data_IF_412831277456
#
_entry.id   IF_412831277456
#
_cell.length_a   1.000
_cell.length_b   1.000
_cell.length_c   1.000
_cell.angle_alpha   90.00
_cell.angle_beta   90.00
_cell.angle_gamma   90.00
#
_symmetry.space_group_name_H-M   'P 1'
#
loop_
_entity.id
_entity.type
_entity.pdbx_description
1 polymer ?
#
# COMPACT_ATOMS: atom_id res chain seq x y z
N UNK A 1 -18.83 12.63 17.28
CA UNK A 1 -17.32 12.49 16.93
C UNK A 1 -16.44 13.02 16.10
N UNK A 2 -15.01 13.26 16.63
CA UNK A 2 -14.24 14.20 16.13
C UNK A 2 -14.17 13.49 14.67
N UNK A 3 -14.34 14.32 13.77
CA UNK A 3 -14.01 14.04 12.51
C UNK A 3 -12.13 13.81 11.98
N UNK A 4 -11.83 12.48 11.44
CA UNK A 4 -10.44 12.33 11.25
C UNK A 4 -10.13 13.38 10.48
N UNK A 5 -8.71 13.92 10.38
CA UNK A 5 -8.19 14.74 8.94
C UNK A 5 -7.27 14.02 8.92
N UNK A 6 -6.19 14.29 8.17
CA UNK A 6 -5.42 13.43 7.29
C UNK A 6 -3.65 13.77 8.28
N UNK A 7 -3.80 14.67 8.73
CA UNK A 7 -2.67 14.91 10.07
C UNK A 7 -2.77 13.78 11.47
N UNK A 8 -3.86 13.26 11.64
CA UNK A 8 -4.60 11.98 12.67
C UNK A 8 -3.67 11.09 11.80
N UNK A 9 -4.16 10.55 10.87
CA UNK A 9 -3.64 9.68 10.10
C UNK A 9 -2.32 9.32 10.29
N UNK A 10 -1.45 10.83 9.56
CA UNK A 10 0.30 10.31 9.33
C UNK A 10 0.82 10.49 10.76
N UNK A 11 0.46 10.88 11.95
CA UNK A 11 0.61 11.14 13.32
C UNK A 11 0.68 9.74 13.55
N UNK A 12 -0.54 9.13 13.71
CA UNK A 12 -0.68 8.01 13.99
C UNK A 12 0.53 7.16 13.21
N UNK A 13 0.28 6.78 12.21
CA UNK A 13 0.70 5.93 11.22
C UNK A 13 2.45 5.66 11.61
N UNK A 14 3.06 7.24 11.17
CA UNK A 14 4.32 7.26 11.08
C UNK A 14 4.73 7.21 13.23
N UNK A 15 4.13 7.64 14.13
CA UNK A 15 4.34 7.59 14.87
C UNK A 15 4.36 5.71 15.84
N UNK A 16 3.95 5.00 14.96
CA UNK A 16 3.78 3.45 15.04
C UNK A 16 5.28 3.01 14.48
N UNK A 17 5.90 3.21 13.52
CA UNK A 17 7.01 3.14 12.97
C UNK A 17 7.78 1.70 12.35
N UNK A 18 8.66 1.67 12.12
CA UNK A 18 9.42 0.61 10.99
C UNK A 18 8.77 -0.98 11.45
N UNK A 19 8.70 -1.10 13.31
CA UNK A 19 7.90 -2.74 13.07
C UNK A 19 6.45 -2.72 13.01
N UNK A 20 6.02 -2.21 13.55
CA UNK A 20 4.48 -2.03 13.28
C UNK A 20 3.91 -2.37 11.85
N UNK A 21 4.94 -1.76 11.12
CA UNK A 21 4.58 -1.34 9.52
C UNK A 21 4.77 -2.96 8.75
N UNK A 22 5.67 -3.34 9.11
CA UNK A 22 6.53 -4.80 8.36
C UNK A 22 5.95 -6.23 9.14
N UNK A 23 5.79 -6.23 10.64
CA UNK A 23 5.61 -7.39 11.74
C UNK A 23 3.74 -7.15 11.94
N UNK A 24 2.88 -8.87 12.09
CA UNK A 24 1.14 -8.49 12.10
C UNK A 24 1.68 -8.27 13.30
N UNK A 25 0.63 -7.46 13.76
CA UNK A 25 0.34 -7.07 15.01
C UNK A 25 -1.30 -6.73 15.26
N UNK A 26 -2.04 -7.50 16.02
CA UNK A 26 -3.48 -7.94 16.01
C UNK A 26 -3.72 -6.46 16.90
N UNK A 27 -3.02 -6.25 17.55
CA UNK A 27 -3.36 -5.45 18.53
C UNK A 27 -3.17 -4.14 17.83
N UNK A 28 -2.15 -3.91 16.40
CA UNK A 28 -2.03 -2.62 15.80
C UNK A 28 -3.36 -2.55 14.65
N UNK A 29 -3.64 -3.96 14.35
CA UNK A 29 -4.67 -4.05 13.42
C UNK A 29 -5.91 -3.91 13.70
N UNK A 30 -6.27 -4.08 15.76
CA UNK A 30 -7.22 -3.57 16.75
C UNK A 30 -7.74 -2.36 16.42
N UNK A 31 -6.22 -1.84 16.64
CA UNK A 31 -5.95 0.02 16.84
C UNK A 31 -6.73 0.85 15.40
N UNK A 32 -6.02 0.66 15.18
CA UNK A 32 -6.60 1.04 13.45
C UNK A 32 -8.28 1.12 13.20
N UNK A 33 -8.50 -0.16 13.53
CA UNK A 33 -10.18 -0.51 13.01
C UNK A 33 -10.73 0.10 13.85
N UNK A 34 -10.47 0.34 15.39
CA UNK A 34 -11.20 1.27 16.42
C UNK A 34 -11.19 2.46 16.04
N UNK A 35 -10.26 3.55 15.47
CA UNK A 35 -9.71 4.58 15.54
C UNK A 35 -10.13 5.21 13.86
N UNK A 36 -10.11 4.21 13.10
CA UNK A 36 -9.73 4.30 11.63
C UNK A 36 -10.93 3.84 10.86
N UNK A 37 -11.72 2.97 10.76
CA UNK A 37 -11.79 2.07 10.52
C UNK A 37 -13.39 2.73 9.49
N UNK A 38 -14.38 3.68 10.20
CA UNK A 38 -14.93 4.61 10.06
C UNK A 38 -14.36 5.53 8.53
N UNK A 39 -13.53 5.99 8.76
CA UNK A 39 -12.07 6.64 7.54
C UNK A 39 -11.91 6.07 6.61
N UNK A 40 -11.96 4.90 6.94
CA UNK A 40 -11.68 3.59 5.33
C UNK A 40 -12.85 3.74 4.58
N UNK A 41 -13.85 3.32 5.59
CA UNK A 41 -15.02 3.47 4.67
C UNK A 41 -15.66 4.27 4.24
N UNK A 42 -15.29 6.22 4.55
CA UNK A 42 -15.23 7.15 3.74
C UNK A 42 -14.57 7.37 2.60
N UNK A 43 -13.49 6.78 2.80
CA UNK A 43 -12.33 6.97 2.16
C UNK A 43 -12.70 5.76 0.11
N UNK A 44 -13.05 4.88 0.76
CA UNK A 44 -13.73 4.12 0.21
C UNK A 44 -15.05 4.55 -0.53
N UNK A 45 -15.87 4.77 -0.06
CA UNK A 45 -17.09 5.83 -0.65
C UNK A 45 -16.63 7.38 -1.10
N UNK A 46 -15.23 7.64 -1.47
CA UNK A 46 -15.12 8.59 -2.00
C UNK A 46 -15.12 9.88 -1.19
N UNK A 47 -16.01 10.09 -0.53
CA UNK A 47 -16.02 11.36 0.90
C UNK A 47 -15.06 11.95 1.14
N UNK A 48 -13.57 11.33 1.30
CA UNK A 48 -12.62 12.06 1.70
C UNK A 48 -11.32 12.33 0.29
N UNK A 49 -12.14 12.28 -0.84
CA UNK A 49 -11.70 12.61 -2.19
C UNK A 49 -10.55 14.08 -1.80
N UNK A 50 -11.27 15.18 -1.03
CA UNK A 50 -10.68 16.40 -0.77
C UNK A 50 -9.72 16.25 -0.39
N UNK A 51 -9.24 15.30 0.43
CA UNK A 51 -8.07 15.29 0.84
C UNK A 51 -6.78 15.05 -0.41
N UNK A 52 -6.95 14.90 -1.18
CA UNK A 52 -6.43 15.16 -2.59
C UNK A 52 -5.76 16.39 -2.93
N UNK A 53 -5.99 17.64 -2.07
CA UNK A 53 -6.12 19.01 -2.20
C UNK A 53 -4.44 19.74 -1.67
N UNK A 54 -4.43 18.52 -1.18
CA UNK A 54 -2.66 18.95 -0.94
C UNK A 54 -1.75 17.95 -0.48
N UNK A 55 -0.61 17.82 -0.48
CA UNK A 55 0.73 16.62 -0.37
C UNK A 55 0.09 15.68 0.53
N UNK A 56 -0.41 16.45 1.98
CA UNK A 56 -0.51 15.88 3.25
C UNK A 56 -1.28 15.08 2.60
N UNK A 57 -2.52 15.42 2.85
CA UNK A 57 -4.13 14.74 2.20
C UNK A 57 -3.61 13.64 1.11
N UNK A 58 -2.98 14.30 0.59
CA UNK A 58 -2.98 12.85 -0.54
C UNK A 58 -2.52 11.68 0.28
N UNK A 59 -1.12 11.86 0.85
CA UNK A 59 -0.51 10.81 1.35
C UNK A 59 -1.17 10.10 2.73
N UNK A 60 -2.00 10.54 3.49
CA UNK A 60 -3.03 9.85 4.58
C UNK A 60 -3.82 9.46 3.49
N UNK A 61 -4.56 9.83 2.46
CA UNK A 61 -5.47 9.07 1.90
C UNK A 61 -4.91 7.86 1.24
N UNK A 62 -4.08 8.00 0.79
CA UNK A 62 -3.34 6.54 -0.18
C UNK A 62 -3.00 5.45 0.94
N UNK A 63 -2.04 6.10 2.08
CA UNK A 63 -1.73 5.09 3.22
C UNK A 63 -3.10 4.63 4.17
N UNK A 64 -4.03 5.07 4.58
CA UNK A 64 -5.85 4.27 4.44
C UNK A 64 -6.50 3.27 3.34
N UNK A 65 -5.87 3.55 2.16
CA UNK A 65 -6.95 2.98 0.93
C UNK A 65 -5.74 1.63 1.00
N UNK A 66 -4.24 1.99 0.83
CA UNK A 66 -3.88 1.11 1.02
C UNK A 66 -2.89 0.41 2.02
N UNK A 67 -2.51 0.89 2.78
CA UNK A 67 -2.36 0.30 4.14
C UNK A 67 -3.26 -0.47 5.15
N UNK A 68 -3.97 0.53 5.44
CA UNK A 68 -5.09 0.45 6.46
C UNK A 68 -6.26 -0.88 6.20
N UNK A 69 -6.38 -0.88 4.66
CA UNK A 69 -6.76 -2.26 4.42
C UNK A 69 -6.08 -3.46 4.72
N UNK A 70 -5.13 -3.71 4.53
CA UNK A 70 -4.39 -4.60 4.87
C UNK A 70 -4.38 -4.87 6.19
N UNK A 71 -4.48 -3.57 7.32
CA UNK A 71 -4.57 -4.11 8.56
C UNK A 71 -5.93 -4.67 9.22
N UNK A 72 -6.60 -3.63 8.26
CA UNK A 72 -8.15 -4.40 8.68
C UNK A 72 -8.84 -5.74 8.42
N UNK A 73 -8.02 -6.07 6.59
CA UNK A 73 -8.79 -6.91 6.26
C UNK A 73 -7.70 -8.36 5.45
N UNK A 74 -7.21 -8.53 6.72
CA UNK A 74 -6.03 -10.06 7.10
C UNK A 74 -6.83 -10.99 6.40
N UNK A 75 -6.20 -11.83 5.31
CA UNK A 75 -6.98 -12.91 4.96
C UNK A 75 -7.98 -12.52 4.30
N UNK A 76 -8.41 -11.78 3.65
CA UNK A 76 -9.65 -11.11 3.17
C UNK A 76 -9.59 -11.12 1.81
N UNK A 77 -10.21 -10.73 0.78
CA UNK A 77 -10.37 -10.27 -0.89
C UNK A 77 -10.57 -8.63 -0.17
N UNK A 78 -10.55 -7.93 0.90
CA UNK A 78 -10.68 -6.82 0.85
C UNK A 78 -9.78 -5.74 1.42
N UNK A 79 -8.91 -6.52 1.62
CA UNK A 79 -6.82 -6.13 1.85
C UNK A 79 -6.66 -5.73 0.92
N UNK A 80 -7.12 -6.09 -0.50
CA UNK A 80 -6.58 -5.40 -2.00
C UNK A 80 -7.66 -4.65 -2.41
N UNK A 81 -9.03 -4.65 -2.07
CA UNK A 81 -9.88 -4.38 -3.23
C UNK A 81 -9.84 -2.77 -3.31
N UNK A 82 -8.77 -1.76 -3.13
CA UNK A 82 -8.75 -0.63 -2.71
C UNK A 82 -7.50 -0.36 -4.10
N UNK A 83 -6.35 -1.36 -4.33
CA UNK A 83 -5.10 -0.94 -4.48
C UNK A 83 -5.22 -0.05 -5.81
N UNK A 84 -6.44 -0.52 -6.60
CA UNK A 84 -6.72 0.46 -8.50
C UNK A 84 -6.81 1.77 -7.43
N UNK A 85 -7.68 1.67 -6.90
CA UNK A 85 -8.13 3.59 -6.27
C UNK A 85 -6.76 4.13 -5.52
N UNK A 86 -6.07 3.83 -4.32
CA UNK A 86 -4.58 4.28 -4.25
C UNK A 86 -3.56 4.19 -4.88
N UNK A 87 -3.69 3.61 -6.49
CA UNK A 87 -2.96 3.87 -7.42
C UNK A 87 -3.12 4.74 -8.14
N UNK A 88 -4.58 5.53 -8.27
CA UNK A 88 -4.86 6.38 -9.32
C UNK A 88 -4.74 7.56 -8.32
N UNK A 89 -4.99 7.41 -6.81
CA UNK A 89 -4.50 8.51 -6.23
C UNK A 89 -2.94 9.07 -6.33
N UNK A 90 -2.03 7.85 -5.91
CA UNK A 90 -0.59 7.70 -6.34
C UNK A 90 -0.13 8.34 -7.35
N UNK A 91 -0.63 8.26 -8.78
CA UNK A 91 -0.57 8.71 -10.03
C UNK A 91 -0.60 10.22 -10.08
N UNK A 92 -1.98 10.88 -9.73
CA UNK A 92 -2.34 12.03 -9.17
C UNK A 92 -1.65 12.62 -8.32
N UNK A 93 -1.05 12.38 -7.29
CA UNK A 93 -0.17 12.80 -6.72
C UNK A 93 1.29 13.42 -6.99
N UNK A 94 1.71 12.32 -7.97
CA UNK A 94 2.76 12.39 -8.46
C UNK A 94 2.50 13.40 -9.73
N UNK A 95 1.44 13.41 -10.55
CA UNK A 95 1.73 14.26 -11.41
C UNK A 95 1.50 15.84 -10.91
N UNK A 96 1.02 15.80 -9.84
CA UNK A 96 0.78 17.26 -9.08
C UNK A 96 2.03 17.93 -8.13
N UNK A 97 3.00 16.32 -8.49
CA UNK A 97 4.41 16.98 -7.93
C UNK A 97 4.18 16.70 -6.10
N UNK A 98 3.02 16.70 -5.57
CA UNK A 98 3.13 16.28 -4.05
C UNK A 98 4.01 14.95 -3.40
N UNK A 99 4.39 14.54 -4.37
CA UNK A 99 5.87 13.60 -3.67
C UNK A 99 7.19 14.26 -3.40
N UNK A 100 7.10 15.57 -4.26
CA UNK A 100 8.78 16.42 -3.76
C UNK A 100 8.01 17.59 -3.09
N UNK A 101 7.13 17.53 -2.73
CA UNK A 101 6.89 18.60 -1.57
C UNK A 101 6.87 17.52 -0.11
N UNK A 102 7.01 16.40 -0.34
CA UNK A 102 6.85 15.95 1.08
C UNK A 102 8.46 15.70 1.56
N UNK A 103 8.52 15.04 3.15
CA UNK A 103 9.97 14.43 3.03
C UNK A 103 10.12 13.55 2.66
N UNK A 104 11.32 13.36 2.03
CA UNK A 104 12.03 12.04 1.40
C UNK A 104 11.64 11.15 2.04
N UNK A 105 11.82 10.80 3.64
CA UNK A 105 11.66 9.98 4.47
C UNK A 105 10.55 9.00 4.41
N UNK A 106 9.45 9.63 3.97
CA UNK A 106 7.52 9.26 4.10
C UNK A 106 6.95 9.32 2.68
N UNK A 107 8.27 9.81 1.69
CA UNK A 107 7.84 9.92 -0.38
C UNK A 107 7.34 8.48 -0.20
N UNK A 108 8.50 7.18 -0.11
CA UNK A 108 7.92 5.99 -0.72
C UNK A 108 6.26 5.57 -0.38
N UNK A 109 5.59 5.89 0.69
CA UNK A 109 4.28 6.14 1.23
C UNK A 109 3.52 6.23 0.13
N UNK A 110 3.72 7.38 -1.12
CA UNK A 110 3.15 7.43 -1.80
C UNK A 110 3.15 6.54 -3.26
N UNK A 111 4.89 5.79 -3.07
CA UNK A 111 4.85 4.70 -4.79
C UNK A 111 4.57 3.38 -4.05
N UNK A 112 4.47 3.22 -2.97
CA UNK A 112 3.55 1.92 -2.21
C UNK A 112 2.48 1.18 -3.08
N UNK A 113 1.68 2.05 -3.73
CA UNK A 113 0.56 1.43 -4.75
C UNK A 113 0.75 1.08 -5.78
N UNK A 114 2.08 1.64 -6.61
CA UNK A 114 2.84 0.64 -7.42
C UNK A 114 3.55 -0.61 -7.44
N UNK A 115 3.95 -0.54 -6.57
CA UNK A 115 4.30 -1.67 -5.88
C UNK A 115 3.57 -3.01 -5.55
N UNK A 116 2.43 -2.83 -5.27
CA UNK A 116 1.16 -3.86 -5.18
C UNK A 116 0.52 -4.26 -6.22
N UNK A 117 0.60 -3.05 -7.84
CA UNK A 117 -0.09 -3.67 -8.34
C UNK A 117 0.40 -4.72 -9.24
N UNK A 118 -0.49 -5.66 -9.85
CA UNK A 118 0.12 -6.44 -10.90
C UNK A 118 0.22 -6.73 -12.34
N UNK A 119 0.41 -5.11 -12.44
CA UNK A 119 0.69 -5.01 -13.54
C UNK A 119 1.73 -4.43 -14.35
N UNK A 120 2.80 -5.26 -14.34
CA UNK A 120 4.04 -5.24 -14.89
C UNK A 120 4.49 -3.63 -15.15
N UNK A 121 4.13 -3.04 -16.44
CA UNK A 121 4.00 -1.82 -16.69
C UNK A 121 3.77 -0.67 -15.38
N UNK A 122 3.21 -1.28 -14.31
CA UNK A 122 3.25 0.12 -13.27
C UNK A 122 4.23 -0.03 -12.27
N UNK A 123 4.39 -1.29 -12.12
CA UNK A 123 5.70 -1.75 -11.30
C UNK A 123 7.31 -1.23 -11.58
N UNK A 124 7.59 -1.53 -13.01
CA UNK A 124 8.57 -0.96 -13.72
C UNK A 124 8.41 0.86 -13.89
N UNK A 125 7.13 1.58 -13.72
CA UNK A 125 6.85 2.79 -13.79
C UNK A 125 7.33 3.00 -12.20
N UNK A 126 7.08 2.54 -11.16
CA UNK A 126 7.14 2.51 -9.57
C UNK A 126 8.64 2.29 -9.42
N UNK A 127 9.39 1.52 -10.34
CA UNK A 127 11.00 1.25 -10.12
C UNK A 127 11.70 2.61 -9.90
N UNK A 128 11.30 3.34 -11.29
CA UNK A 128 12.02 4.57 -11.63
C UNK A 128 11.20 5.78 -10.40
N UNK A 129 10.21 5.58 -9.69
CA UNK A 129 9.93 6.45 -8.41
C UNK A 129 10.75 6.17 -7.01
N UNK A 130 11.00 4.69 -7.27
CA UNK A 130 11.79 4.09 -5.66
C UNK A 130 13.75 4.31 -5.91
N UNK A 131 13.92 4.28 -7.43
CA UNK A 131 15.35 4.56 -7.09
C UNK A 131 15.87 5.97 -6.88
N UNK A 132 14.90 6.93 -6.63
CA UNK A 132 15.18 8.69 -6.39
C UNK A 132 14.89 8.59 -4.54
N UNK A 133 14.68 7.66 -4.02
CA UNK A 133 14.73 7.92 -2.54
C UNK A 133 15.87 7.34 -1.98
N UNK A 134 17.26 7.12 -2.46
CA UNK A 134 18.66 6.35 -1.96
C UNK A 134 18.19 5.62 -0.76
N UNK A 135 17.01 4.69 -0.68
CA UNK A 135 16.84 3.69 0.27
C UNK A 135 17.22 2.61 -0.36
N UNK A 136 18.04 1.69 -0.32
CA UNK A 136 18.57 0.66 -0.76
C UNK A 136 17.26 -0.65 -0.66
N UNK A 137 16.69 -0.64 1.07
CA UNK A 137 16.17 -1.81 1.41
C UNK A 137 14.45 -1.67 0.29
N UNK A 138 14.38 -0.29 0.77
CA UNK A 138 13.04 -0.17 0.10
C UNK A 138 12.75 -0.44 -1.88
N UNK A 139 13.97 0.36 -2.15
CA UNK A 139 14.47 -0.37 -3.31
C UNK A 139 14.59 -2.00 -3.90
N UNK A 140 15.41 -2.78 -2.97
CA UNK A 140 15.41 -4.33 -3.24
C UNK A 140 13.83 -4.81 -3.12
N UNK A 141 13.20 -4.17 -2.33
CA UNK A 141 11.24 -4.63 -1.79
C UNK A 141 10.99 -4.48 -3.51
N UNK A 142 11.24 -3.28 -3.77
CA UNK A 142 10.41 -3.19 -5.21
C UNK A 142 10.73 -3.82 -6.04
N UNK A 143 11.95 -4.06 -6.37
CA UNK A 143 12.65 -5.18 -7.28
C UNK A 143 11.90 -6.78 -7.13
N UNK A 144 11.72 -7.11 -5.68
CA UNK A 144 11.58 -8.23 -6.00
C UNK A 144 10.12 -8.58 -5.90
N UNK A 145 8.64 -7.38 -6.03
CA UNK A 145 7.52 -7.16 -6.21
C UNK A 145 7.66 -7.44 -8.01
N UNK A 146 8.09 -6.25 -8.07
CA UNK A 146 8.62 -6.52 -9.83
C UNK A 146 8.90 -7.83 -10.73
N UNK A 147 9.69 -8.47 -9.67
CA UNK A 147 10.43 -9.60 -9.99
C UNK A 147 9.17 -11.05 -10.25
N UNK A 148 8.21 -11.22 -8.80
CA UNK A 148 7.27 -11.67 -8.61
C UNK A 148 6.22 -11.35 -9.99
N UNK A 149 5.97 -10.61 -10.73
CA UNK A 149 4.95 -10.01 -11.47
C UNK A 149 5.65 -10.03 -12.87
N UNK A 150 6.64 -10.33 -12.88
CA UNK A 150 7.33 -10.69 -14.29
C UNK A 150 7.60 -11.90 -14.81
N UNK A 151 7.94 -13.10 -13.32
CA UNK A 151 7.35 -14.61 -13.43
C UNK A 151 6.54 -14.96 -13.72
N UNK A 152 5.16 -14.65 -12.68
CA UNK A 152 4.15 -14.93 -12.85
C UNK A 152 3.02 -14.62 -13.08
N UNK A 153 3.07 -12.81 -14.12
CA UNK A 153 2.21 -12.10 -13.87
C UNK A 153 1.08 -12.11 -12.58
N UNK A 154 1.02 -12.14 -11.47
CA UNK A 154 0.35 -11.82 -10.44
C UNK A 154 1.19 -12.09 -9.00
N UNK A 155 0.99 -11.57 -7.92
CA UNK A 155 1.34 -12.13 -6.74
C UNK A 155 0.73 -13.66 -6.07
N UNK A 156 1.42 -14.92 -6.15
CA UNK A 156 0.93 -15.87 -5.57
C UNK A 156 0.29 -15.73 -4.41
N UNK A 157 1.00 -15.58 -3.36
CA UNK A 157 -0.08 -15.14 -1.97
C UNK A 157 -1.40 -14.86 -1.99
N UNK A 158 -1.83 -14.01 -3.11
CA UNK A 158 -3.09 -13.81 -2.81
C UNK A 158 -3.90 -14.68 -3.06
N UNK A 159 -3.64 -15.54 -3.92
CA UNK A 159 -4.75 -16.82 -4.83
C UNK A 159 -5.17 -17.30 -4.13
N UNK A 160 -5.27 -18.02 -2.85
CA UNK A 160 -6.22 -18.22 -1.80
C UNK A 160 -6.94 -17.76 -1.81
N UNK A 161 -6.97 -16.70 -1.32
CA UNK A 161 -8.11 -15.53 -1.03
C UNK A 161 -8.95 -15.14 -1.92
N UNK A 162 -8.34 -14.89 -3.30
CA UNK A 162 -9.00 -14.05 -4.10
C UNK A 162 -9.64 -15.37 -4.86
N UNK A 163 -9.82 -16.92 -4.91
CA UNK A 163 -10.12 -17.83 -5.40
C UNK A 163 -9.93 -18.10 -6.30
N UNK A 164 -8.68 -18.02 -6.48
CA UNK A 164 -7.39 -18.15 -7.92
C UNK A 164 -6.45 -19.51 -7.79
N UNK A 165 -6.72 -20.66 -8.49
CA UNK A 165 -6.42 -21.48 -8.48
C UNK A 165 -4.40 -21.43 -8.99
N UNK A 166 -3.68 -21.84 -8.32
CA UNK A 166 -1.70 -21.70 -8.03
C UNK A 166 -1.64 -22.58 -9.47
N UNK A 167 -0.50 -22.04 -9.90
CA UNK A 167 0.03 -23.05 -11.06
C UNK A 167 0.99 -23.64 -10.39
N UNK A 168 1.43 -24.68 -10.69
CA UNK A 168 2.79 -25.90 -9.90
C UNK A 168 3.83 -24.71 -9.45
N UNK A 169 4.23 -24.14 -10.90
CA UNK A 169 5.38 -23.40 -10.58
C UNK A 169 5.59 -21.58 -9.54
N UNK A 170 3.91 -21.01 -9.40
CA UNK A 170 3.50 -20.39 -8.09
C UNK A 170 3.35 -21.23 -6.47
N UNK A 171 3.20 -22.59 -6.91
CA UNK A 171 2.83 -23.35 -5.74
C UNK A 171 4.07 -23.47 -5.06
N UNK A 172 5.33 -24.09 -5.90
CA UNK A 172 6.40 -24.11 -5.55
C UNK A 172 7.29 -22.59 -5.02
N UNK A 173 6.91 -22.31 -5.65
CA UNK A 173 7.57 -20.26 -5.26
C UNK A 173 6.69 -20.07 -3.53
N UNK A 174 5.83 -20.46 -3.42
CA UNK A 174 5.08 -20.35 -2.21
C UNK A 174 6.14 -21.25 -0.79
N UNK A 175 5.97 -22.81 -1.44
CA UNK A 175 6.26 -23.66 -0.49
C UNK A 175 7.82 -23.73 -0.30
N UNK A 176 8.46 -22.74 -1.32
CA UNK A 176 10.08 -22.62 -1.05
C UNK A 176 10.09 -21.52 -0.28
N UNK A 177 9.49 -21.13 0.55
CA UNK A 177 9.21 -19.93 1.38
C UNK A 177 9.31 -18.24 0.17
N UNK A 178 8.88 -18.33 -0.73
CA UNK A 178 8.62 -16.93 -1.42
C UNK A 178 7.69 -15.80 -0.87
N UNK A 179 7.71 -14.91 -1.60
CA UNK A 179 7.24 -13.72 -0.87
C UNK A 179 5.62 -14.14 -0.15
N UNK A 180 5.11 -13.70 1.31
CA UNK A 180 3.55 -13.92 1.05
C UNK A 180 2.77 -13.17 1.52
N UNK A 181 3.47 -11.50 2.00
CA UNK A 181 2.82 -10.56 1.78
C UNK A 181 2.66 -9.79 3.37
#
# INVERSE_FOLDING_TARGET
MLNVKPRDVLDFWFAAGWEKWWKRSDAFDAEIRQRFGKTYDEAVAGKLDSWMGEPQGALALIIVLDQFSRNLFREDHRAWAQDVKALSFAREAVRRRFDVEIPVMVRNWIYMPYMHSEDLAVQEEGLGYFARLDNPEVMKSAEEHADIIRRFGRFPHRNHVLGRVSTPAEQDFLDSGGFSG
#
